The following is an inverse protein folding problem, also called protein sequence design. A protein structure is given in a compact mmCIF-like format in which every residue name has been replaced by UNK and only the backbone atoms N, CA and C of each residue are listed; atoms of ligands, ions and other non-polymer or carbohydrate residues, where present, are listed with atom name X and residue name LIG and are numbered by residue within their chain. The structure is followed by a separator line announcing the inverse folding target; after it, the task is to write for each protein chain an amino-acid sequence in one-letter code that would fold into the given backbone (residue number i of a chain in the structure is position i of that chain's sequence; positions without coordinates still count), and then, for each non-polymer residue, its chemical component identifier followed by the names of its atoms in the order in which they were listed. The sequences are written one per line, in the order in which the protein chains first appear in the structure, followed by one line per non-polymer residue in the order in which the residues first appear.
data_IF_765500351374
#
_entry.id   IF_765500351374
#
_cell.length_a   1.000
_cell.length_b   1.000
_cell.length_c   1.000
_cell.angle_alpha   90.00
_cell.angle_beta   90.00
_cell.angle_gamma   90.00
#
_symmetry.space_group_name_H-M   'P 1'
#
loop_
_entity.id
_entity.type
_entity.pdbx_description
1 polymer ?
#
# COMPACT_ATOMS: atom_id res chain seq x y z
N UNK A 1 29.28 -42.02 -3.60
CA UNK A 1 29.93 -40.21 -3.60
C UNK A 1 28.33 -39.65 -3.25
N UNK A 2 27.66 -38.77 -2.63
CA UNK A 2 26.67 -37.65 -1.65
C UNK A 2 26.85 -37.14 -2.35
N UNK A 3 26.41 -36.26 -3.29
CA UNK A 3 26.20 -34.31 -3.37
C UNK A 3 24.82 -34.69 -3.57
N UNK A 4 24.17 -33.72 -2.48
CA UNK A 4 22.47 -32.96 -2.65
C UNK A 4 22.00 -32.26 -3.63
N UNK A 5 21.10 -32.22 -3.86
CA UNK A 5 20.09 -31.26 -3.62
C UNK A 5 20.19 -29.50 -3.37
N UNK A 6 20.59 -28.86 -4.36
CA UNK A 6 20.58 -27.02 -4.06
C UNK A 6 19.55 -26.34 -4.79
N UNK A 7 18.62 -26.18 -3.88
CA UNK A 7 18.00 -24.86 -4.03
C UNK A 7 17.88 -23.97 -5.12
N UNK A 8 17.33 -24.22 -6.01
CA UNK A 8 16.81 -23.27 -7.37
C UNK A 8 17.17 -21.20 -6.51
N UNK A 9 17.51 -20.40 -7.16
CA UNK A 9 18.68 -19.71 -7.60
C UNK A 9 17.06 -18.47 -6.95
N UNK A 10 15.74 -18.64 -6.71
CA UNK A 10 15.14 -17.81 -6.40
C UNK A 10 15.11 -16.92 -5.00
N UNK A 11 16.72 -16.52 -4.58
CA UNK A 11 16.69 -15.69 -3.38
C UNK A 11 18.05 -14.49 -4.11
N UNK A 12 18.61 -15.03 -5.15
CA UNK A 12 19.50 -14.03 -5.65
C UNK A 12 19.18 -12.73 -6.02
N UNK A 13 18.01 -12.84 -7.03
CA UNK A 13 17.47 -11.64 -7.76
C UNK A 13 16.70 -11.04 -6.91
N UNK A 14 15.78 -11.52 -6.38
CA UNK A 14 15.21 -10.57 -5.24
C UNK A 14 16.08 -9.96 -3.59
N UNK A 15 17.01 -10.48 -3.81
CA UNK A 15 18.16 -10.22 -2.28
C UNK A 15 18.61 -8.61 -3.26
N UNK A 16 19.15 -8.54 -4.74
CA UNK A 16 19.82 -7.95 -5.18
C UNK A 16 19.19 -6.52 -5.27
N UNK A 17 17.92 -6.62 -5.75
CA UNK A 17 16.70 -5.65 -5.94
C UNK A 17 16.31 -4.95 -4.73
N UNK A 18 16.57 -5.58 -3.28
CA UNK A 18 16.15 -5.08 -1.93
C UNK A 18 17.43 -4.33 -1.77
N UNK A 19 18.47 -4.53 -2.27
CA UNK A 19 19.55 -3.86 -2.41
C UNK A 19 20.11 -2.10 -2.94
N UNK A 20 19.56 -2.26 -4.46
CA UNK A 20 19.49 -1.87 -5.21
C UNK A 20 18.70 -0.82 -5.17
N UNK A 21 17.73 -0.90 -4.19
CA UNK A 21 16.58 0.48 -4.18
C UNK A 21 15.54 -0.22 -4.88
N UNK A 22 15.38 -1.02 -5.20
CA UNK A 22 14.44 -1.41 -6.05
C UNK A 22 13.10 -1.48 -5.78
N UNK A 23 11.89 -1.03 -6.01
CA UNK A 23 10.51 -1.22 -5.52
C UNK A 23 10.01 -2.57 -6.50
N UNK A 24 10.14 -3.39 -5.33
CA UNK A 24 9.35 -4.77 -5.94
C UNK A 24 7.81 -4.51 -6.29
N UNK A 25 6.94 -3.87 -5.26
CA UNK A 25 5.69 -3.89 -4.99
C UNK A 25 5.16 -2.29 -5.58
N UNK A 26 4.14 -2.27 -6.60
CA UNK A 26 3.62 -1.25 -6.61
C UNK A 26 2.29 -0.66 -5.79
N UNK A 27 2.66 -0.27 -4.80
CA UNK A 27 1.19 0.09 -4.00
C UNK A 27 0.02 0.52 -4.79
N UNK A 28 -1.41 0.76 -4.32
CA UNK A 28 -2.39 1.40 -5.42
C UNK A 28 -2.51 2.67 -5.08
N UNK A 29 -1.99 3.06 -4.31
CA UNK A 29 -1.95 5.01 -3.37
C UNK A 29 -0.38 4.97 -2.48
N UNK A 30 -0.26 6.05 -2.99
CA UNK A 30 0.80 6.28 -1.76
C UNK A 30 0.87 7.62 -0.72
N UNK A 31 1.36 8.14 -0.03
CA UNK A 31 1.78 9.00 0.69
C UNK A 31 1.43 10.52 -0.06
N UNK A 32 0.36 11.33 0.57
CA UNK A 32 -0.14 12.22 -0.20
C UNK A 32 -1.04 12.85 -1.75
N UNK A 33 -1.54 11.20 -1.95
CA UNK A 33 -2.47 10.97 -2.74
C UNK A 33 -3.72 11.49 -2.45
N UNK A 34 -4.03 12.53 -3.07
CA UNK A 34 -5.76 12.75 -2.41
C UNK A 34 -6.55 11.99 -3.27
N UNK A 35 -7.52 11.64 -2.36
CA UNK A 35 -8.76 10.39 -2.72
C UNK A 35 -9.99 11.17 -2.21
N UNK A 36 -11.00 10.09 -2.73
CA UNK A 36 -12.12 10.88 -2.26
C UNK A 36 -12.47 9.26 -1.35
N UNK A 37 -13.25 9.38 -0.53
CA UNK A 37 -14.46 8.31 0.08
C UNK A 37 -15.57 7.81 -0.85
N UNK A 38 -15.25 6.39 -1.41
CA UNK A 38 -16.73 6.17 -2.20
C UNK A 38 -17.52 5.51 -1.10
N UNK A 39 -17.58 4.90 -0.72
CA UNK A 39 -18.06 3.68 0.64
C UNK A 39 -18.55 4.21 2.19
N UNK A 40 -19.12 3.88 2.68
CA UNK A 40 -19.09 3.59 3.96
C UNK A 40 -19.36 5.11 4.86
N UNK A 41 -19.44 5.02 6.16
CA UNK A 41 -19.80 6.25 6.69
C UNK A 41 -19.54 7.74 6.49
N UNK A 42 -18.15 7.90 5.96
CA UNK A 42 -17.54 9.01 4.98
C UNK A 42 -17.86 8.83 3.56
N UNK A 43 -18.26 8.93 2.95
CA UNK A 43 -18.52 8.14 1.63
C UNK A 43 -19.11 10.26 1.16
N UNK A 44 -18.18 10.63 0.02
CA UNK A 44 -18.31 11.13 -0.95
C UNK A 44 -17.25 12.38 -0.23
N UNK A 45 -16.59 12.31 0.97
CA UNK A 45 -15.35 13.06 1.34
C UNK A 45 -14.00 13.26 1.01
N UNK A 46 -13.17 14.15 1.10
CA UNK A 46 -12.05 14.00 0.12
C UNK A 46 -11.17 13.86 1.48
N UNK A 47 -9.58 13.13 1.14
CA UNK A 47 -9.08 12.75 2.18
C UNK A 47 -7.48 12.94 1.61
N UNK A 48 -6.46 13.23 2.25
CA UNK A 48 -4.95 12.93 1.52
C UNK A 48 -4.49 11.71 2.12
N UNK A 49 -3.82 10.30 1.79
CA UNK A 49 -3.43 9.34 1.92
C UNK A 49 -1.63 9.60 3.22
N UNK A 50 -1.93 9.21 4.16
CA UNK A 50 -0.90 9.82 5.31
C UNK A 50 -0.02 8.28 5.18
N UNK A 51 -0.31 7.21 5.51
CA UNK A 51 0.48 5.79 5.45
C UNK A 51 -0.24 4.91 5.06
N UNK A 52 0.30 3.57 4.87
CA UNK A 52 -0.27 2.35 4.80
C UNK A 52 0.06 2.03 5.47
N UNK A 53 -1.17 0.87 6.26
CA UNK A 53 -1.24 0.20 7.92
C UNK A 53 -0.98 -1.07 7.75
N UNK A 54 -1.60 -1.62 6.63
CA UNK A 54 -1.93 -2.97 6.58
C UNK A 54 -2.08 -3.08 4.57
N UNK A 55 -1.62 -4.15 4.36
CA UNK A 55 -1.25 -5.01 3.00
C UNK A 55 -2.77 -6.08 2.95
N UNK A 56 -1.76 -7.08 3.98
CA UNK A 56 -3.17 -8.05 3.23
C UNK A 56 -4.41 -8.14 4.71
N UNK A 57 -5.36 -8.78 4.15
CA UNK A 57 -6.16 -9.65 2.95
C UNK A 57 -5.88 -8.22 1.67
N UNK A 58 -6.02 -7.09 2.20
CA UNK A 58 -6.25 -5.87 1.67
C UNK A 58 -5.61 -5.30 1.95
N UNK A 59 -5.16 -3.69 1.48
CA UNK A 59 -4.81 -2.88 1.77
C UNK A 59 -5.41 -1.47 2.93
N UNK A 60 -4.72 -1.28 3.69
CA UNK A 60 -5.50 -0.08 4.57
C UNK A 60 -4.62 0.49 4.63
N UNK A 61 -5.16 1.79 4.41
CA UNK A 61 -4.54 3.39 4.84
C UNK A 61 -4.92 4.24 5.61
N UNK A 62 -4.66 5.06 6.60
CA UNK A 62 -4.50 5.92 7.13
C UNK A 62 -4.54 7.34 6.20
N UNK A 63 -6.24 7.88 6.47
CA UNK A 63 -6.38 9.15 5.57
C UNK A 63 -6.53 10.59 6.60
N UNK A 64 -6.14 11.33 6.06
CA UNK A 64 -6.93 12.74 6.96
C UNK A 64 -7.76 13.28 5.95
N UNK A 65 -9.51 13.50 6.61
CA UNK A 65 -10.07 14.13 6.15
C UNK A 65 -10.63 15.10 6.21
N UNK A 66 -10.68 16.06 4.52
CA UNK A 66 -11.11 17.24 4.72
C UNK A 66 -12.80 17.57 5.09
N UNK A 67 -12.74 19.21 5.59
CA UNK A 67 -11.95 19.79 5.62
C UNK A 67 -10.91 19.99 7.67
N UNK A 68 -11.93 18.49 8.33
CA UNK A 68 -11.83 19.01 9.65
C UNK A 68 -10.02 18.00 10.16
N UNK A 69 -9.77 17.73 9.22
CA UNK A 69 -8.40 16.87 9.48
C UNK A 69 -8.69 16.04 10.32
N UNK A 70 -9.47 15.54 10.75
CA UNK A 70 -9.61 14.12 11.31
C UNK A 70 -9.22 13.00 10.31
N UNK A 71 -8.36 12.00 11.36
CA UNK A 71 -7.82 10.57 10.83
C UNK A 71 -8.31 10.02 10.73
N UNK A 72 -8.54 8.77 9.58
CA UNK A 72 -9.22 7.47 9.58
C UNK A 72 -8.76 6.59 8.81
N UNK A 73 -8.70 4.93 9.46
CA UNK A 73 -7.91 3.95 8.55
C UNK A 73 -9.29 3.52 7.88
N UNK A 74 -9.09 3.79 6.33
CA UNK A 74 -9.70 2.57 5.33
C UNK A 74 -9.19 2.11 4.74
N UNK A 75 -10.05 0.47 4.10
CA UNK A 75 -9.56 -0.19 3.65
C UNK A 75 -9.89 0.52 1.96
N UNK A 76 -8.37 0.16 0.78
CA UNK A 76 -8.26 0.76 -0.20
C UNK A 76 -9.68 0.18 -1.24
N UNK A 77 -10.54 -1.12 -1.27
CA UNK A 77 -12.01 -1.23 -1.64
C UNK A 77 -12.94 0.74 -1.17
N UNK A 78 -12.59 1.35 -0.27
CA UNK A 78 -13.36 2.68 0.02
C UNK A 78 -12.90 3.80 -0.39
N UNK A 79 -11.51 3.98 -1.55
CA UNK A 79 -10.93 4.87 -1.82
C UNK A 79 -11.09 4.91 -3.03
N UNK A 80 -10.95 5.98 -3.71
CA UNK A 80 -10.85 6.34 -4.99
C UNK A 80 -9.64 7.46 -5.31
N UNK A 81 -8.55 7.25 -6.08
CA UNK A 81 -7.51 8.44 -6.12
C UNK A 81 -8.38 9.58 -7.22
N UNK A 82 -7.72 10.65 -6.66
CA UNK A 82 -8.83 11.96 -7.43
C UNK A 82 -7.20 12.54 -7.77
N UNK A 83 -7.31 12.81 -9.32
CA UNK A 83 -6.25 13.37 -9.97
C UNK A 83 -6.12 14.97 -9.60
#
# INVERSE_FOLDING_TARGET
MAQHSGSKDYLGAEREAFYAGVRTEKLPLAVNDSVCVKEGSKKGQFAAVISLERIDPEPFYLVELAPNGNDIVLPLSHLERVD
#
